data_IF_728970095174
#
_entry.id   IF_728970095174
#
_cell.length_a   1.000
_cell.length_b   1.000
_cell.length_c   1.000
_cell.angle_alpha   90.00
_cell.angle_beta   90.00
_cell.angle_gamma   90.00
#
_symmetry.space_group_name_H-M   'P 1'
#
loop_
_entity.id
_entity.type
_entity.pdbx_description
1 polymer ?
#
# COMPACT_ATOMS: atom_id res chain seq x y z
N UNK A 1 26.27 35.68 -40.57
CA UNK A 1 26.63 36.54 -39.14
C UNK A 1 25.61 36.39 -38.23
N UNK A 2 25.23 35.90 -37.46
CA UNK A 2 24.29 35.46 -36.60
C UNK A 2 24.51 35.42 -35.27
N UNK A 3 24.61 36.06 -34.57
CA UNK A 3 24.65 36.56 -32.69
C UNK A 3 23.73 35.51 -32.19
N UNK A 4 24.27 34.05 -31.29
CA UNK A 4 23.97 33.39 -30.24
C UNK A 4 24.27 34.28 -29.00
N UNK A 5 23.24 34.59 -28.21
CA UNK A 5 23.18 34.30 -26.41
C UNK A 5 23.27 33.37 -25.87
N UNK A 6 24.00 32.85 -24.88
CA UNK A 6 24.00 31.77 -23.66
C UNK A 6 23.07 32.46 -22.81
N UNK A 7 22.19 31.90 -22.50
CA UNK A 7 21.29 31.73 -21.24
C UNK A 7 21.33 30.53 -20.16
N UNK A 8 21.89 30.34 -19.12
CA UNK A 8 21.91 29.71 -17.85
C UNK A 8 21.10 29.17 -17.16
N UNK A 9 20.89 27.89 -17.00
CA UNK A 9 19.53 26.81 -16.25
C UNK A 9 20.43 26.58 -14.87
N UNK A 10 19.33 27.22 -13.89
CA UNK A 10 19.87 27.29 -12.73
C UNK A 10 19.29 25.44 -12.23
N UNK A 11 19.72 25.13 -11.58
CA UNK A 11 19.10 23.45 -11.09
C UNK A 11 18.38 23.54 -9.50
N UNK A 12 17.01 22.92 -9.59
CA UNK A 12 16.24 23.17 -8.77
C UNK A 12 16.27 21.30 -8.53
N UNK A 13 16.88 21.35 -6.48
CA UNK A 13 17.06 20.48 -5.65
C UNK A 13 15.98 19.66 -5.42
N UNK A 14 15.68 18.52 -5.79
CA UNK A 14 13.79 17.74 -5.66
C UNK A 14 14.34 16.85 -4.21
N UNK A 15 13.89 16.92 -3.52
CA UNK A 15 14.21 15.98 -1.73
C UNK A 15 12.93 14.81 -2.56
N UNK A 16 13.74 13.91 -2.92
CA UNK A 16 12.78 12.47 -3.66
C UNK A 16 12.90 11.82 -2.34
N UNK A 17 11.53 11.52 -2.39
CA UNK A 17 11.73 10.03 -1.56
C UNK A 17 11.91 9.02 -1.99
N UNK A 18 12.99 8.15 -1.97
CA UNK A 18 13.31 6.66 -2.92
C UNK A 18 12.63 5.62 -2.12
N UNK A 19 11.51 5.31 -3.17
CA UNK A 19 10.71 4.44 -2.41
C UNK A 19 12.31 3.15 -2.95
N UNK A 20 12.67 2.69 -2.01
CA UNK A 20 13.83 1.63 -2.52
C UNK A 20 13.01 0.26 -3.08
N UNK A 21 13.46 0.02 -4.04
CA UNK A 21 13.14 -1.06 -5.16
C UNK A 21 13.78 -2.42 -4.36
N UNK A 22 13.23 -3.24 -3.65
CA UNK A 22 13.83 -4.42 -2.84
C UNK A 22 14.04 -5.27 -4.44
N UNK A 23 15.02 -5.46 -4.75
CA UNK A 23 15.53 -6.34 -5.68
C UNK A 23 15.34 -7.51 -5.13
N UNK A 24 14.62 -8.42 -5.82
CA UNK A 24 14.81 -9.94 -4.99
C UNK A 24 16.40 -10.49 -4.48
N UNK A 25 16.96 -10.16 -3.78
CA UNK A 25 17.63 -11.15 -3.06
C UNK A 25 17.73 -12.50 -3.46
N UNK A 26 17.54 -13.17 -4.20
CA UNK A 26 17.99 -14.63 -4.39
C UNK A 26 19.20 -14.89 -3.54
N UNK A 27 18.81 -14.71 -2.43
CA UNK A 27 19.97 -15.33 -1.49
C UNK A 27 20.32 -17.32 -1.91
N UNK A 28 21.45 -17.24 -2.68
CA UNK A 28 22.06 -18.71 -2.68
C UNK A 28 22.28 -19.27 -1.30
N UNK A 29 21.55 -20.53 -1.19
CA UNK A 29 21.23 -21.19 -0.12
C UNK A 29 22.65 -21.87 0.30
N UNK A 30 22.93 -21.22 1.65
CA UNK A 30 24.89 -21.13 1.47
C UNK A 30 24.50 -23.15 2.02
N UNK A 31 25.42 -23.51 1.43
CA UNK A 31 25.33 -25.27 1.58
C UNK A 31 25.27 -25.41 2.67
N UNK A 32 24.55 -26.78 2.98
CA UNK A 32 24.31 -27.21 4.03
C UNK A 32 25.14 -28.77 4.52
N UNK A 33 26.64 -28.08 4.90
CA UNK A 33 27.54 -28.94 5.37
C UNK A 33 27.55 -29.43 6.76
N UNK A 34 27.86 -30.57 7.10
CA UNK A 34 28.22 -30.62 8.61
C UNK A 34 29.24 -30.78 8.77
N UNK A 35 29.97 -30.78 9.31
CA UNK A 35 31.76 -31.33 9.70
C UNK A 35 31.67 -31.87 10.84
N UNK A 36 32.55 -32.79 10.27
CA UNK A 36 32.63 -34.28 11.09
C UNK A 36 34.30 -34.31 11.65
N UNK A 37 34.61 -34.73 13.11
CA UNK A 37 36.07 -35.06 13.07
C UNK A 37 35.45 -36.48 13.99
N UNK A 38 36.40 -37.68 14.03
CA UNK A 38 36.79 -38.44 14.87
C UNK A 38 38.08 -39.06 14.82
N UNK A 39 38.29 -39.86 15.83
CA UNK A 39 39.50 -40.88 15.93
C UNK A 39 39.23 -42.34 15.84
N UNK A 40 39.53 -42.58 15.28
CA UNK A 40 39.34 -44.48 14.90
C UNK A 40 40.36 -45.09 15.66
N UNK A 41 39.81 -46.24 16.26
CA UNK A 41 40.47 -47.07 16.75
C UNK A 41 40.31 -48.31 16.75
N UNK A 42 41.68 -49.17 16.90
CA UNK A 42 41.36 -51.04 17.01
C UNK A 42 40.67 -51.32 17.79
N UNK A 43 40.54 -52.56 18.05
CA UNK A 43 40.11 -53.35 19.00
C UNK A 43 40.87 -53.09 20.35
N UNK A 44 41.57 -53.23 20.70
CA UNK A 44 42.80 -53.05 21.75
C UNK A 44 42.93 -51.30 22.30
N UNK A 45 41.95 -50.20 21.50
CA UNK A 45 42.15 -49.01 21.91
C UNK A 45 43.10 -48.06 21.26
N UNK A 46 44.31 -48.67 20.39
CA UNK A 46 45.26 -47.97 19.77
C UNK A 46 44.89 -47.36 18.67
N UNK A 47 45.65 -46.04 18.32
CA UNK A 47 45.30 -45.81 17.31
C UNK A 47 44.95 -46.24 15.83
N UNK A 48 43.75 -46.28 14.74
CA UNK A 48 43.88 -46.85 13.71
C UNK A 48 45.33 -46.44 13.11
N UNK A 49 45.38 -47.74 11.78
CA UNK A 49 46.85 -47.32 11.19
C UNK A 49 46.83 -45.99 10.07
N UNK A 50 47.91 -45.54 10.25
CA UNK A 50 47.76 -44.48 9.01
C UNK A 50 47.32 -44.81 7.39
N UNK A 51 46.76 -44.16 6.61
CA UNK A 51 46.67 -44.29 4.99
C UNK A 51 45.74 -44.23 4.78
N UNK A 52 44.76 -44.14 3.48
CA UNK A 52 43.66 -43.64 3.03
C UNK A 52 42.70 -45.14 3.41
N UNK A 53 41.43 -44.66 3.84
CA UNK A 53 40.08 -45.49 3.96
C UNK A 53 38.78 -45.67 3.54
N UNK A 54 37.98 -46.00 3.04
CA UNK A 54 36.92 -45.47 2.86
C UNK A 54 35.90 -45.82 3.87
N UNK A 55 35.42 -44.41 3.97
CA UNK A 55 34.03 -44.34 5.20
C UNK A 55 32.89 -44.18 4.24
N UNK A 56 31.86 -45.02 4.42
CA UNK A 56 30.69 -44.99 4.65
C UNK A 56 29.65 -43.79 5.80
N UNK A 57 29.13 -43.02 5.60
CA UNK A 57 28.29 -42.34 6.57
C UNK A 57 26.77 -42.55 6.36
N UNK A 58 25.86 -42.64 6.99
CA UNK A 58 24.38 -42.34 7.28
C UNK A 58 24.33 -41.76 8.76
N UNK A 59 22.88 -41.40 8.45
CA UNK A 59 22.21 -40.76 9.74
C UNK A 59 20.78 -41.60 9.42
N UNK A 60 20.60 -42.11 10.67
CA UNK A 60 19.13 -42.46 11.08
C UNK A 60 18.57 -41.92 12.27
N UNK A 61 17.43 -41.89 12.16
CA UNK A 61 16.25 -41.46 13.59
C UNK A 61 16.02 -42.29 14.98
N UNK A 62 16.60 -43.28 14.43
CA UNK A 62 16.73 -44.62 15.49
C UNK A 62 17.93 -44.92 16.11
N UNK A 63 18.33 -45.15 17.38
CA UNK A 63 19.42 -45.48 17.35
C UNK A 63 20.18 -47.25 17.42
N UNK A 64 19.29 -47.51 16.81
CA UNK A 64 19.66 -50.06 16.56
C UNK A 64 18.90 -49.83 15.19
N UNK A 65 17.78 -49.60 14.48
CA UNK A 65 17.40 -50.39 14.15
C UNK A 65 17.14 -49.05 12.43
N UNK A 66 15.92 -49.41 12.21
CA UNK A 66 14.99 -48.47 11.26
C UNK A 66 16.13 -48.28 9.56
N UNK A 67 15.11 -47.61 8.67
CA UNK A 67 16.25 -47.17 7.47
C UNK A 67 17.04 -46.16 7.84
N UNK A 68 18.24 -45.41 6.59
CA UNK A 68 18.43 -44.35 7.15
C UNK A 68 17.52 -42.83 6.28
N UNK A 69 17.35 -42.15 7.32
CA UNK A 69 16.89 -40.50 6.73
C UNK A 69 17.69 -39.80 6.09
N UNK A 70 19.09 -40.55 5.95
CA UNK A 70 19.94 -39.79 5.04
C UNK A 70 20.74 -40.82 4.64
N UNK A 71 20.71 -41.49 3.53
CA UNK A 71 21.41 -42.95 2.58
C UNK A 71 22.69 -42.57 2.99
N UNK A 72 23.24 -41.58 2.68
CA UNK A 72 25.06 -41.54 2.90
C UNK A 72 25.61 -40.62 1.87
N UNK A 73 26.85 -40.89 2.41
CA UNK A 73 27.99 -40.66 1.42
C UNK A 73 29.02 -41.19 1.73
N UNK A 74 29.73 -41.47 0.76
CA UNK A 74 31.21 -42.72 0.92
C UNK A 74 32.54 -41.70 0.52
N UNK A 75 33.61 -41.48 1.99
CA UNK A 75 34.41 -40.64 1.77
C UNK A 75 35.83 -41.69 1.81
N UNK A 76 36.66 -40.96 0.92
CA UNK A 76 38.01 -41.55 0.91
C UNK A 76 38.69 -40.34 1.79
N UNK A 77 39.37 -40.93 2.92
CA UNK A 77 40.03 -40.20 3.76
C UNK A 77 41.24 -40.94 3.85
N UNK A 78 42.42 -39.78 4.37
CA UNK A 78 43.55 -40.24 5.08
C UNK A 78 43.80 -40.70 6.23
N UNK A 79 43.60 -41.65 7.38
CA UNK A 79 43.82 -41.74 8.47
C UNK A 79 45.60 -41.09 8.65
N UNK A 80 45.30 -40.59 9.49
CA UNK A 80 46.70 -39.98 10.35
C UNK A 80 46.16 -39.57 11.63
N UNK A 81 47.54 -40.22 12.50
CA UNK A 81 47.30 -40.44 14.21
C UNK A 81 45.86 -41.07 14.48
N UNK A 82 45.05 -41.78 13.69
CA UNK A 82 43.38 -42.24 13.88
C UNK A 82 42.76 -41.62 14.09
N UNK A 83 43.38 -39.92 12.94
CA UNK A 83 41.84 -38.66 12.91
C UNK A 83 41.42 -38.97 11.75
N UNK A 84 40.35 -39.01 11.55
CA UNK A 84 39.41 -38.20 9.71
C UNK A 84 38.79 -37.22 10.58
N UNK A 85 38.86 -36.50 9.65
CA UNK A 85 38.13 -35.15 8.98
C UNK A 85 37.16 -34.99 7.50
N UNK A 86 35.91 -34.83 7.54
CA UNK A 86 35.35 -34.64 6.64
C UNK A 86 33.95 -33.98 6.32
N UNK A 87 33.62 -33.05 5.64
CA UNK A 87 32.83 -32.36 5.46
C UNK A 87 31.02 -33.03 5.13
N UNK A 88 30.00 -33.65 5.68
CA UNK A 88 28.95 -34.12 5.30
C UNK A 88 28.19 -33.36 4.48
N UNK A 89 27.79 -34.32 3.54
CA UNK A 89 26.68 -32.78 2.71
C UNK A 89 27.34 -32.64 1.40
N UNK A 90 28.93 -33.53 1.39
CA UNK A 90 29.59 -32.22 0.30
C UNK A 90 29.30 -33.17 -1.46
N UNK A 91 28.84 -34.59 -1.03
CA UNK A 91 28.64 -35.37 -2.07
C UNK A 91 27.66 -35.53 -2.50
N UNK A 92 26.34 -35.97 -1.06
CA UNK A 92 25.05 -36.07 -1.46
C UNK A 92 24.12 -35.34 -0.19
N UNK A 93 23.41 -34.45 -0.55
CA UNK A 93 22.86 -33.39 -0.20
C UNK A 93 22.38 -33.83 1.34
N UNK A 94 22.68 -32.99 2.32
CA UNK A 94 22.02 -33.16 3.67
C UNK A 94 20.08 -33.09 3.36
N UNK A 95 19.22 -34.29 4.20
CA UNK A 95 18.20 -33.60 3.56
C UNK A 95 17.51 -32.52 4.73
N UNK A 96 16.63 -31.49 4.42
CA UNK A 96 16.43 -30.63 4.86
C UNK A 96 14.69 -30.86 6.12
N UNK A 97 13.86 -31.91 5.38
CA UNK A 97 13.01 -32.19 5.82
C UNK A 97 12.49 -33.43 6.10
N UNK A 98 11.84 -34.74 6.80
CA UNK A 98 11.45 -35.91 7.10
C UNK A 98 10.70 -36.11 5.44
N UNK A 99 9.95 -37.19 5.87
CA UNK A 99 9.14 -37.63 4.92
C UNK A 99 7.72 -36.99 4.87
N UNK A 100 7.58 -36.44 6.22
CA UNK A 100 6.17 -35.87 6.61
C UNK A 100 6.56 -34.56 6.54
N UNK A 101 7.58 -33.91 5.70
CA UNK A 101 7.90 -32.57 5.82
C UNK A 101 8.10 -31.37 7.18
N UNK A 102 8.73 -32.36 8.17
CA UNK A 102 8.89 -31.70 9.54
C UNK A 102 10.29 -31.46 9.01
N UNK A 103 10.95 -30.69 9.88
CA UNK A 103 12.55 -30.25 9.60
C UNK A 103 13.38 -31.39 10.11
N UNK A 104 14.52 -31.88 9.21
CA UNK A 104 15.07 -33.02 9.77
C UNK A 104 16.07 -32.87 11.40
N UNK A 105 16.37 -31.68 11.47
CA UNK A 105 17.12 -31.74 12.65
C UNK A 105 16.94 -31.39 13.57
N UNK A 106 15.31 -31.13 13.49
CA UNK A 106 14.52 -30.76 14.70
C UNK A 106 14.34 -32.19 16.33
N UNK A 107 15.03 -33.44 15.34
CA UNK A 107 14.45 -34.16 16.17
C UNK A 107 16.12 -34.84 16.64
N UNK A 108 16.10 -36.24 17.50
CA UNK A 108 17.45 -36.66 18.32
C UNK A 108 17.75 -37.97 16.41
N UNK A 109 19.14 -37.37 16.19
CA UNK A 109 19.41 -38.08 15.02
C UNK A 109 20.52 -39.38 15.30
N UNK A 110 21.12 -40.14 14.74
CA UNK A 110 22.03 -40.66 15.10
C UNK A 110 23.09 -41.58 14.21
N UNK A 111 24.27 -40.75 13.93
CA UNK A 111 25.21 -40.83 12.97
C UNK A 111 25.47 -42.03 12.83
N UNK A 112 26.16 -43.13 11.77
CA UNK A 112 26.30 -44.39 11.92
C UNK A 112 27.59 -44.43 10.78
N UNK A 113 28.74 -45.25 11.18
CA UNK A 113 29.83 -45.47 10.29
C UNK A 113 29.85 -46.53 10.23
N UNK A 114 30.33 -46.78 8.57
CA UNK A 114 31.37 -47.88 8.14
C UNK A 114 32.34 -47.86 7.78
N UNK A 115 33.45 -48.61 7.71
CA UNK A 115 34.94 -48.15 7.73
C UNK A 115 34.95 -49.76 6.93
N UNK A 116 35.66 -49.34 5.82
CA UNK A 116 36.32 -50.39 5.22
C UNK A 116 37.60 -50.93 6.09
N UNK A 117 37.76 -51.95 6.35
CA UNK A 117 38.36 -52.61 7.23
C UNK A 117 39.29 -53.75 6.54
N UNK A 118 39.28 -53.99 5.93
CA UNK A 118 39.66 -55.05 5.04
C UNK A 118 40.64 -55.21 3.88
N UNK A 119 40.18 -53.49 3.66
CA UNK A 119 41.06 -52.58 3.04
C UNK A 119 40.90 -53.03 0.93
N UNK A 120 40.08 -53.77 0.97
CA UNK A 120 39.60 -54.03 -0.58
C UNK A 120 38.66 -53.19 -1.38
N UNK A 121 39.37 -51.55 -0.86
CA UNK A 121 38.11 -50.24 -1.54
C UNK A 121 37.06 -50.82 -1.74
N UNK A 122 36.39 -51.21 -0.78
CA UNK A 122 34.92 -51.35 -1.50
C UNK A 122 34.24 -51.53 0.11
N UNK A 123 32.76 -50.84 0.55
CA UNK A 123 32.05 -51.20 1.50
C UNK A 123 31.44 -52.13 1.36
N UNK A 124 31.48 -53.04 1.84
CA UNK A 124 30.71 -54.30 1.82
C UNK A 124 30.21 -54.79 3.03
N UNK A 125 28.91 -56.09 2.62
CA UNK A 125 28.67 -56.86 4.14
C UNK A 125 30.03 -57.11 4.92
N UNK A 126 31.18 -57.47 4.41
CA UNK A 126 32.15 -58.07 5.31
C UNK A 126 32.79 -56.74 6.38
N UNK A 127 32.33 -55.42 5.93
CA UNK A 127 32.33 -54.50 7.21
C UNK A 127 31.20 -53.78 7.76
N UNK A 128 31.31 -54.41 8.77
CA UNK A 128 30.44 -53.91 10.29
C UNK A 128 30.03 -52.19 9.95
N UNK A 129 29.38 -52.02 10.87
CA UNK A 129 28.97 -50.79 10.77
C UNK A 129 29.58 -50.40 12.32
N UNK A 130 30.26 -49.44 12.87
CA UNK A 130 30.52 -48.77 14.20
C UNK A 130 29.32 -48.86 15.02
N UNK A 131 29.13 -49.31 16.07
CA UNK A 131 28.25 -48.96 16.86
C UNK A 131 28.88 -49.06 18.38
N UNK A 132 28.06 -48.31 19.04
CA UNK A 132 26.89 -47.75 19.23
C UNK A 132 26.69 -46.17 18.51
N UNK A 133 25.64 -46.06 17.22
CA UNK A 133 25.47 -44.96 16.60
C UNK A 133 25.90 -43.90 17.51
N UNK A 134 26.31 -42.77 16.96
CA UNK A 134 27.00 -41.29 17.28
C UNK A 134 25.49 -40.80 17.59
N UNK A 135 25.42 -40.18 18.75
CA UNK A 135 23.95 -39.10 18.38
C UNK A 135 24.54 -37.76 17.92
N UNK A 136 24.07 -37.30 17.20
CA UNK A 136 23.65 -35.76 16.73
C UNK A 136 22.45 -35.13 17.76
N UNK A 137 23.03 -34.08 17.98
CA UNK A 137 21.95 -33.24 19.15
C UNK A 137 22.12 -31.95 18.30
N UNK A 138 20.43 -31.04 18.15
CA UNK A 138 20.61 -29.98 17.89
C UNK A 138 21.29 -28.95 18.93
N UNK A 139 21.83 -28.08 18.20
CA UNK A 139 22.47 -26.92 19.22
C UNK A 139 21.25 -25.82 19.97
N UNK A 140 21.30 -25.83 21.41
CA UNK A 140 20.15 -25.55 21.80
C UNK A 140 19.47 -24.04 21.57
N UNK A 141 20.40 -23.53 20.93
CA UNK A 141 19.40 -21.88 20.19
C UNK A 141 19.14 -22.26 18.42
N UNK A 142 20.23 -23.06 17.63
CA UNK A 142 19.98 -22.66 16.06
C UNK A 142 18.90 -22.56 15.67
N UNK A 143 17.72 -23.48 16.59
CA UNK A 143 15.99 -23.68 16.13
C UNK A 143 15.88 -21.92 16.01
N UNK A 144 16.34 -21.01 16.66
CA UNK A 144 15.73 -19.82 17.00
C UNK A 144 16.69 -18.73 15.94
N UNK A 145 17.36 -19.67 14.99
CA UNK A 145 17.89 -19.16 14.26
C UNK A 145 17.17 -19.18 12.47
N UNK A 146 16.44 -20.11 12.56
CA UNK A 146 16.04 -20.69 11.23
C UNK A 146 14.25 -19.96 11.48
N UNK A 147 13.93 -19.29 12.10
CA UNK A 147 12.87 -17.99 12.70
C UNK A 147 13.66 -16.23 12.21
N UNK A 148 14.69 -16.53 11.46
CA UNK A 148 15.49 -15.21 11.19
C UNK A 148 14.77 -14.78 9.45
N UNK A 149 14.03 -15.78 9.06
CA UNK A 149 13.83 -16.03 7.89
C UNK A 149 12.30 -15.62 7.56
N UNK A 150 11.57 -15.55 9.47
CA UNK A 150 9.94 -15.21 8.93
C UNK A 150 9.97 -14.33 10.15
N UNK A 151 9.46 -13.28 9.97
CA UNK A 151 8.91 -12.28 10.95
C UNK A 151 7.42 -12.61 11.66
N UNK A 152 7.32 -13.30 12.86
CA UNK A 152 6.27 -13.58 13.85
C UNK A 152 5.37 -14.83 13.05
N UNK A 153 6.62 -15.93 12.49
CA UNK A 153 6.07 -16.95 11.47
C UNK A 153 5.53 -16.89 9.95
N UNK A 154 5.77 -15.76 9.58
CA UNK A 154 5.49 -15.73 8.34
C UNK A 154 6.57 -15.56 7.46
N UNK A 155 6.44 -16.08 6.22
CA UNK A 155 7.78 -16.02 5.60
C UNK A 155 7.97 -14.77 5.25
N UNK A 156 9.33 -14.32 4.75
CA UNK A 156 9.17 -12.68 4.57
C UNK A 156 9.18 -12.33 2.72
N UNK A 157 8.72 -13.51 1.95
CA UNK A 157 7.95 -13.07 1.03
C UNK A 157 6.35 -12.96 0.76
N UNK A 158 5.84 -13.36 1.97
CA UNK A 158 4.53 -13.14 2.04
C UNK A 158 4.00 -11.89 2.93
N UNK A 159 5.14 -11.01 3.85
CA UNK A 159 5.09 -9.69 4.80
C UNK A 159 4.78 -8.71 3.99
N UNK A 160 4.93 -8.95 2.39
CA UNK A 160 4.52 -7.28 1.33
C UNK A 160 3.29 -6.83 1.47
N UNK A 161 2.41 -8.27 1.58
CA UNK A 161 0.69 -8.51 1.57
C UNK A 161 0.65 -8.04 3.45
N UNK A 162 1.12 -8.52 4.38
CA UNK A 162 0.94 -8.11 5.51
C UNK A 162 0.27 -6.56 6.16
N UNK A 163 1.10 -6.09 5.13
CA UNK A 163 1.37 -4.64 6.24
C UNK A 163 0.03 -3.37 5.51
N UNK A 164 -0.80 -3.92 4.68
CA UNK A 164 -1.94 -3.44 4.03
C UNK A 164 -3.20 -3.98 4.54
N UNK A 165 -4.05 -4.27 5.45
CA UNK A 165 -5.02 -5.01 5.92
C UNK A 165 -6.00 -4.92 4.79
N UNK A 166 -6.78 -6.51 4.95
CA UNK A 166 -7.91 -6.50 4.17
C UNK A 166 -8.81 -5.65 4.26
N UNK A 167 -9.44 -5.17 3.17
CA UNK A 167 -10.23 -3.78 3.09
C UNK A 167 -10.15 -2.59 2.65
N UNK A 168 -8.50 -2.44 2.97
CA UNK A 168 -7.61 -1.12 2.77
C UNK A 168 -8.33 -1.15 0.88
N UNK A 169 -8.49 0.59 0.52
CA UNK A 169 -8.17 0.86 -0.49
C UNK A 169 -7.07 2.02 -1.04
N UNK A 170 -6.68 1.56 -2.38
CA UNK A 170 -5.40 2.27 -2.49
C UNK A 170 -5.26 2.87 -3.80
N UNK A 171 -5.09 3.56 -4.15
CA UNK A 171 -4.84 4.58 -5.70
C UNK A 171 -4.01 3.71 -6.44
N UNK A 172 -3.76 3.50 -7.49
CA UNK A 172 -3.43 2.25 -8.54
C UNK A 172 -3.43 2.56 -9.63
N UNK A 173 -2.27 3.19 -10.55
CA UNK A 173 -1.87 3.27 -11.52
C UNK A 173 -1.81 2.44 -12.54
N UNK A 174 -1.49 1.38 -12.40
CA UNK A 174 -1.00 0.35 -13.19
C UNK A 174 -2.38 0.00 -14.21
N UNK A 175 -1.99 -1.13 -14.77
CA UNK A 175 -3.14 -2.00 -15.33
C UNK A 175 -4.02 -2.41 -14.78
N UNK A 176 -5.38 -2.83 -14.89
CA UNK A 176 -6.41 -3.50 -13.63
C UNK A 176 -6.42 -4.74 -14.10
N UNK A 177 -6.38 -5.34 -15.09
CA UNK A 177 -6.48 -6.58 -16.11
C UNK A 177 -4.45 -7.67 -15.02
N UNK A 178 -3.90 -6.73 -14.47
CA UNK A 178 -2.87 -7.10 -14.37
C UNK A 178 -2.80 -7.11 -12.22
N UNK A 179 -3.42 -6.81 -12.09
CA UNK A 179 -4.02 -7.07 -10.29
C UNK A 179 -3.76 -8.07 -9.83
N UNK A 180 -2.76 -8.37 -8.85
CA UNK A 180 -2.99 -10.58 -8.38
C UNK A 180 -4.11 -10.22 -7.65
N UNK A 181 -4.43 -11.72 -7.29
CA UNK A 181 -5.27 -12.49 -7.05
C UNK A 181 -6.33 -11.43 -5.78
N UNK A 182 -5.31 -10.97 -5.11
CA UNK A 182 -5.86 -10.76 -3.41
C UNK A 182 -6.22 -9.13 -3.75
N UNK A 183 -6.25 -8.75 -4.73
CA UNK A 183 -6.79 -7.06 -5.20
C UNK A 183 -7.91 -7.40 -6.23
N UNK A 184 -8.30 -6.02 -5.87
CA UNK A 184 -9.56 -6.01 -7.01
C UNK A 184 -9.72 -4.23 -7.09
N UNK A 185 -10.47 -4.24 -8.22
CA UNK A 185 -10.68 -3.00 -8.77
C UNK A 185 -12.40 -2.40 -7.91
N UNK A 186 -12.30 -1.41 -7.28
CA UNK A 186 -13.73 -0.55 -6.81
C UNK A 186 -14.38 -0.19 -7.57
N UNK A 187 -15.46 -0.98 -8.24
CA UNK A 187 -16.28 -0.58 -9.71
C UNK A 187 -17.64 -1.00 -9.28
N UNK A 188 -17.68 -1.47 -7.69
CA UNK A 188 -18.98 -1.99 -8.04
C UNK A 188 -19.82 -3.35 -8.21
N UNK A 189 -18.16 -4.38 -8.38
CA UNK A 189 -18.75 -5.52 -8.79
C UNK A 189 -18.70 -6.50 -7.37
N UNK A 190 -19.18 -7.97 -7.66
CA UNK A 190 -19.25 -8.81 -6.81
C UNK A 190 -17.83 -9.31 -6.60
N UNK A 191 -17.26 -9.77 -5.52
CA UNK A 191 -16.50 -10.85 -5.10
C UNK A 191 -16.98 -12.16 -5.35
N UNK A 192 -16.19 -12.61 -6.04
CA UNK A 192 -16.86 -14.47 -5.88
C UNK A 192 -14.96 -14.99 -5.76
N UNK A 193 -14.95 -14.89 -4.56
CA UNK A 193 -13.79 -15.58 -4.11
C UNK A 193 -13.98 -16.39 -2.60
N UNK A 194 -13.99 -18.18 -2.61
CA UNK A 194 -14.55 -17.93 -1.31
C UNK A 194 -13.34 -17.88 0.03
N UNK A 195 -12.02 -17.40 -0.46
CA UNK A 195 -11.02 -17.22 0.57
C UNK A 195 -11.28 -15.92 1.33
N UNK A 196 -11.68 -15.28 0.58
CA UNK A 196 -12.11 -13.54 0.88
C UNK A 196 -13.04 -13.15 1.87
N UNK A 197 -13.17 -12.53 2.60
CA UNK A 197 -13.80 -12.43 3.76
C UNK A 197 -15.48 -11.37 2.98
N UNK A 198 -15.10 -10.96 1.88
CA UNK A 198 -15.61 -10.26 0.88
C UNK A 198 -16.85 -11.30 0.18
N UNK A 199 -16.25 -12.26 0.26
CA UNK A 199 -17.32 -13.67 -0.52
C UNK A 199 -18.32 -13.23 -0.54
N UNK A 200 -19.20 -13.29 -2.03
CA UNK A 200 -20.43 -12.89 -2.31
C UNK A 200 -21.49 -11.34 -1.79
N UNK A 201 -20.63 -10.73 -1.54
CA UNK A 201 -20.40 -8.79 -1.24
C UNK A 201 -19.79 -8.37 -2.56
N UNK A 202 -20.93 -7.07 -2.68
CA UNK A 202 -20.46 -6.10 -3.50
C UNK A 202 -19.16 -4.91 -3.07
N UNK A 203 -18.39 -4.63 -3.98
CA UNK A 203 -16.94 -3.83 -3.70
C UNK A 203 -17.74 -2.72 -3.47
N UNK A 204 -17.58 -1.41 -3.11
CA UNK A 204 -17.86 0.08 -3.02
C UNK A 204 -17.49 -0.09 -4.80
N UNK A 205 -18.46 1.42 -5.35
CA UNK A 205 -18.18 1.83 -6.81
C UNK A 205 -17.44 2.98 -6.24
N UNK A 206 -15.81 3.06 -6.48
CA UNK A 206 -15.03 4.77 -6.49
C UNK A 206 -14.82 5.07 -7.96
N UNK A 207 -15.40 4.83 -8.95
CA UNK A 207 -15.00 5.17 -10.21
C UNK A 207 -15.75 6.55 -10.08
N UNK A 208 -14.75 7.69 -10.21
CA UNK A 208 -15.57 8.88 -10.69
C UNK A 208 -15.73 9.42 -9.02
N UNK A 209 -15.25 9.12 -7.81
CA UNK A 209 -15.44 9.44 -6.39
C UNK A 209 -14.03 10.15 -6.00
N UNK A 210 -14.67 10.85 -5.40
CA UNK A 210 -13.10 11.20 -4.32
C UNK A 210 -13.82 10.91 -2.86
N UNK A 211 -12.41 10.49 -2.38
CA UNK A 211 -12.56 9.66 -1.24
C UNK A 211 -12.55 10.73 0.27
N UNK A 212 -13.60 10.74 1.14
CA UNK A 212 -13.55 11.50 2.38
C UNK A 212 -13.71 10.37 3.79
N UNK A 213 -13.07 10.86 4.78
CA UNK A 213 -12.72 10.46 5.48
C UNK A 213 -14.85 9.98 5.96
N UNK A 214 -15.00 8.58 6.92
CA UNK A 214 -16.10 8.70 7.38
C UNK A 214 -16.28 9.24 8.76
N UNK A 215 -18.02 9.81 9.00
CA UNK A 215 -17.90 10.28 10.67
C UNK A 215 -19.60 9.64 11.05
N UNK A 216 -20.08 10.00 12.04
CA UNK A 216 -21.03 9.98 12.57
C UNK A 216 -22.42 10.15 11.67
N UNK A 217 -22.13 10.89 10.85
CA UNK A 217 -23.44 11.97 10.21
C UNK A 217 -22.80 11.18 8.84
N UNK A 218 -22.04 10.44 8.18
CA UNK A 218 -21.90 9.88 6.82
C UNK A 218 -20.91 8.85 7.24
N UNK A 219 -21.46 7.55 7.79
CA UNK A 219 -20.82 6.34 7.72
C UNK A 219 -20.07 6.06 6.64
N UNK A 220 -19.36 4.87 6.76
CA UNK A 220 -18.65 4.06 5.73
C UNK A 220 -19.57 3.56 4.74
N UNK A 221 -19.22 3.40 3.16
CA UNK A 221 -20.05 3.90 1.90
C UNK A 221 -20.74 4.72 1.90
N UNK A 222 -21.40 5.54 2.65
CA UNK A 222 -22.25 7.18 2.12
C UNK A 222 -21.66 7.93 1.14
N UNK A 223 -22.11 8.03 -0.24
CA UNK A 223 -22.08 8.63 -1.21
C UNK A 223 -22.80 9.86 -1.19
N UNK A 224 -22.20 11.13 -1.67
CA UNK A 224 -22.65 12.40 -2.09
C UNK A 224 -22.07 13.42 -3.07
N UNK A 225 -22.29 14.80 -3.02
CA UNK A 225 -21.66 15.65 -4.00
C UNK A 225 -22.69 15.55 -5.11
N UNK A 226 -21.71 16.75 -5.67
CA UNK A 226 -22.31 16.84 -7.19
C UNK A 226 -21.21 17.27 -8.17
N UNK A 227 -21.38 16.81 -9.63
CA UNK A 227 -20.17 17.23 -10.49
C UNK A 227 -20.71 18.21 -11.45
N UNK A 228 -22.00 18.96 -10.89
CA UNK A 228 -22.34 20.40 -11.91
C UNK A 228 -23.19 21.00 -10.95
N UNK A 229 -23.17 22.26 -11.26
CA UNK A 229 -23.96 23.52 -10.10
C UNK A 229 -25.35 23.38 -11.27
N UNK A 230 -26.56 22.98 -10.97
CA UNK A 230 -27.62 23.46 -11.64
C UNK A 230 -27.91 24.83 -11.65
N UNK A 231 -28.12 25.43 -12.74
CA UNK A 231 -29.21 26.54 -13.18
C UNK A 231 -30.21 27.40 -11.87
N UNK A 232 -29.58 28.03 -11.23
CA UNK A 232 -30.26 28.50 -10.11
C UNK A 232 -30.51 30.11 -9.96
N UNK A 233 -31.20 30.53 -9.32
CA UNK A 233 -31.24 32.32 -9.22
C UNK A 233 -30.74 32.60 -7.52
N UNK A 234 -30.59 33.80 -7.30
CA UNK A 234 -30.73 34.85 -6.15
C UNK A 234 -31.73 35.64 -5.96
N UNK A 235 -32.14 36.04 -5.23
CA UNK A 235 -33.45 36.77 -4.00
C UNK A 235 -32.16 38.08 -3.94
N UNK A 236 -32.76 39.50 -4.64
CA UNK A 236 -31.95 40.63 -4.05
C UNK A 236 -33.19 41.82 -3.70
N UNK A 237 -32.36 42.12 -2.33
CA UNK A 237 -33.94 43.47 -2.15
C UNK A 237 -32.83 44.55 -1.80
N UNK A 238 -32.79 46.07 -2.21
CA UNK A 238 -31.98 46.97 -1.77
C UNK A 238 -32.82 48.13 -1.00
N UNK A 239 -32.64 48.69 -0.29
CA UNK A 239 -33.56 50.18 -0.07
C UNK A 239 -33.02 51.03 0.49
N UNK A 240 -33.52 52.78 -0.10
CA UNK A 240 -32.68 53.64 0.35
C UNK A 240 -34.13 54.38 1.22
N UNK A 241 -33.21 54.96 2.59
CA UNK A 241 -34.11 56.33 3.26
C UNK A 241 -34.05 57.97 2.95
N UNK A 242 -33.21 57.78 1.56
CA UNK A 242 -33.10 59.22 0.90
C UNK A 242 -33.21 58.74 -1.31
N UNK A 243 -34.33 59.56 -1.50
CA UNK A 243 -34.31 59.83 -2.87
C UNK A 243 -33.92 61.11 -3.47
N UNK A 244 -32.97 60.80 -3.83
CA UNK A 244 -32.49 63.10 -4.48
C UNK A 244 -33.00 62.66 -6.09
N UNK A 245 -33.73 63.61 -6.61
CA UNK A 245 -33.45 64.67 -7.83
C UNK A 245 -33.02 65.22 -8.30
N UNK A 246 -32.49 65.15 -9.48
CA UNK A 246 -31.27 66.07 -10.04
C UNK A 246 -31.95 67.36 -10.36
N UNK A 247 -30.98 68.23 -10.29
CA UNK A 247 -31.49 69.89 -10.61
C UNK A 247 -32.17 70.15 -11.85
N UNK A 248 -33.18 70.99 -11.68
CA UNK A 248 -34.04 70.99 -12.54
C UNK A 248 -35.48 70.19 -12.75
N UNK A 249 -35.51 69.13 -12.00
CA UNK A 249 -35.98 68.17 -11.88
C UNK A 249 -37.67 68.03 -11.73
N UNK A 250 -38.32 69.17 -11.07
CA UNK A 250 -39.79 69.57 -11.02
C UNK A 250 -40.33 70.37 -12.21
N UNK A 251 -41.15 69.54 -12.69
CA UNK A 251 -42.09 70.53 -14.05
C UNK A 251 -43.49 70.84 -13.74
N UNK A 252 -43.92 72.26 -13.19
CA UNK A 252 -45.25 71.97 -13.72
C UNK A 252 -45.64 73.11 -12.33
N UNK A 253 -46.47 74.64 -12.92
CA UNK A 253 -47.63 75.23 -11.94
C UNK A 253 -48.18 74.40 -11.63
N UNK A 254 -48.95 74.00 -10.07
CA UNK A 254 -49.45 73.95 -9.07
C UNK A 254 -50.26 72.89 -9.37
N UNK A 255 -50.12 71.81 -10.67
CA UNK A 255 -51.10 70.67 -10.46
C UNK A 255 -49.83 70.07 -11.61
N UNK A 256 -48.65 69.10 -10.64
CA UNK A 256 -47.88 68.78 -11.51
C UNK A 256 -48.10 67.55 -12.31
N UNK A 257 -47.63 66.65 -12.91
CA UNK A 257 -48.08 65.55 -13.33
C UNK A 257 -47.01 64.50 -13.16
N UNK A 258 -47.96 63.35 -12.82
CA UNK A 258 -47.48 62.38 -11.84
C UNK A 258 -46.57 61.44 -12.77
N UNK A 259 -44.87 61.39 -12.27
CA UNK A 259 -43.84 60.27 -12.70
C UNK A 259 -44.14 58.92 -12.21
N UNK A 260 -45.15 58.59 -11.33
CA UNK A 260 -45.41 57.12 -10.80
C UNK A 260 -46.87 57.06 -10.90
N UNK A 261 -47.03 55.91 -11.64
CA UNK A 261 -48.87 55.98 -12.28
C UNK A 261 -49.49 54.66 -11.08
N UNK A 262 -48.15 54.50 -9.78
CA UNK A 262 -48.79 53.60 -9.23
C UNK A 262 -48.14 53.40 -7.62
N UNK A 263 -47.37 54.33 -7.84
CA UNK A 263 -47.70 54.56 -5.82
C UNK A 263 -48.71 55.65 -5.30
N UNK A 264 -49.86 54.63 -4.57
CA UNK A 264 -51.49 55.41 -4.60
C UNK A 264 -51.23 56.17 -3.49
N UNK A 265 -50.18 57.18 -2.99
CA UNK A 265 -50.10 58.06 -2.04
C UNK A 265 -49.00 58.62 -1.80
N UNK A 266 -49.13 59.85 -2.29
CA UNK A 266 -48.23 61.10 -2.28
C UNK A 266 -49.03 62.16 -2.10
N UNK A 267 -48.03 62.72 -0.31
CA UNK A 267 -48.88 64.01 0.14
C UNK A 267 -48.06 64.91 -0.19
N UNK A 268 -48.73 66.41 -0.78
CA UNK A 268 -48.11 67.28 -1.52
C UNK A 268 -48.34 68.55 -0.77
N UNK A 269 -49.02 67.79 0.62
CA UNK A 269 -49.13 69.47 1.93
C UNK A 269 -47.90 69.49 2.27
N UNK A 270 -46.72 68.22 1.82
CA UNK A 270 -45.53 68.96 2.75
C UNK A 270 -44.35 69.37 1.93
N UNK A 271 -44.46 69.86 0.14
CA UNK A 271 -43.36 70.66 0.06
C UNK A 271 -44.50 71.40 -0.94
N UNK A 272 -43.96 72.92 0.07
CA UNK A 272 -43.56 74.19 -0.83
C UNK A 272 -42.36 74.16 -1.72
N UNK A 273 -42.63 73.50 -2.67
CA UNK A 273 -41.32 74.82 -3.72
C UNK A 273 -41.84 76.01 -4.31
N UNK A 274 -41.66 76.78 -3.43
CA UNK A 274 -41.54 78.42 -4.02
C UNK A 274 -40.72 78.77 -5.16
N UNK A 275 -41.43 79.29 -6.24
CA UNK A 275 -40.06 79.44 -7.36
C UNK A 275 -40.93 81.37 -7.47
N UNK A 276 -40.03 81.72 -7.48
CA UNK A 276 -40.30 83.70 -7.67
C UNK A 276 -41.04 83.72 -9.00
N UNK A 277 -41.62 84.77 -9.30
CA UNK A 277 -43.44 84.63 -10.06
C UNK A 277 -42.16 85.33 -11.17
N UNK A 278 -43.25 84.41 -12.37
CA UNK A 278 -42.18 84.33 -13.67
C UNK A 278 -41.21 83.41 -13.97
N UNK A 279 -40.91 82.60 -13.47
CA UNK A 279 -39.54 81.52 -13.11
C UNK A 279 -39.72 80.88 -14.97
N UNK A 280 -38.84 80.85 -15.95
CA UNK A 280 -39.39 79.87 -16.66
C UNK A 280 -38.88 78.78 -16.63
N UNK A 281 -39.62 77.85 -17.25
CA UNK A 281 -39.51 76.38 -17.42
C UNK A 281 -38.25 76.28 -17.75
N UNK A 282 -37.23 75.26 -17.96
CA UNK A 282 -36.69 74.41 -16.10
C UNK A 282 -36.09 75.09 -14.91
N UNK A 283 -36.92 75.43 -13.90
CA UNK A 283 -36.30 76.29 -12.82
C UNK A 283 -35.04 75.28 -11.99
N UNK A 284 -34.03 76.13 -11.36
CA UNK A 284 -33.09 75.07 -10.15
C UNK A 284 -33.89 75.24 -9.39
N UNK A 285 -34.30 73.99 -9.16
CA UNK A 285 -34.93 73.44 -8.05
C UNK A 285 -34.02 72.25 -7.47
N UNK A 286 -34.04 71.42 -6.14
CA UNK A 286 -33.43 70.13 -5.70
C UNK A 286 -34.10 70.39 -4.82
N UNK A 287 -35.14 69.29 -4.34
CA UNK A 287 -35.94 68.92 -3.15
C UNK A 287 -35.56 67.48 -2.54
N UNK A 288 -35.43 67.14 -1.57
CA UNK A 288 -34.84 65.67 -0.68
C UNK A 288 -36.44 65.65 -0.11
N UNK A 289 -36.82 64.40 -0.63
CA UNK A 289 -38.30 63.53 -0.08
C UNK A 289 -37.92 62.72 0.69
N UNK A 290 -38.47 62.70 2.39
CA UNK A 290 -38.54 61.59 3.04
C UNK A 290 -39.08 60.67 2.61
N UNK A 291 -39.02 59.55 2.45
CA UNK A 291 -39.72 58.76 1.65
C UNK A 291 -38.60 57.13 1.55
N UNK A 292 -38.83 56.28 1.23
CA UNK A 292 -38.26 54.89 0.98
C UNK A 292 -38.45 54.49 0.13
N UNK A 293 -37.01 53.88 -1.19
CA UNK A 293 -37.36 53.59 -2.29
C UNK A 293 -36.74 52.12 -2.42
N UNK A 294 -37.39 51.61 -2.29
CA UNK A 294 -37.07 50.14 -2.52
C UNK A 294 -37.32 49.26 -4.19
N UNK A 295 -36.21 48.49 -4.22
CA UNK A 295 -36.06 47.30 -5.85
C UNK A 295 -35.41 46.46 -5.12
N UNK A 296 -36.46 45.23 -5.56
CA UNK A 296 -36.08 43.57 -5.10
C UNK A 296 -36.84 42.94 -6.27
N UNK A 297 -36.19 41.57 -6.33
CA UNK A 297 -36.62 40.71 -8.06
C UNK A 297 -35.28 39.54 -7.55
N UNK A 298 -35.85 38.82 -8.47
CA UNK A 298 -34.78 37.53 -8.25
C UNK A 298 -34.47 37.69 -9.68
N UNK A 299 -33.19 36.96 -9.92
CA UNK A 299 -32.04 36.69 -10.72
C UNK A 299 -33.02 35.77 -11.78
N UNK A 300 -32.82 36.05 -13.38
CA UNK A 300 -33.32 34.66 -14.21
C UNK A 300 -32.20 33.36 -13.44
N UNK A 301 -32.65 32.30 -13.59
CA UNK A 301 -32.22 31.13 -13.42
C UNK A 301 -31.41 30.44 -14.29
N UNK A 302 -30.23 30.77 -14.16
CA UNK A 302 -29.17 30.77 -14.81
C UNK A 302 -27.74 30.10 -14.36
N UNK A 303 -26.63 29.72 -15.09
CA UNK A 303 -25.01 29.30 -14.63
C UNK A 303 -25.16 28.10 -14.02
N UNK A 304 -25.44 27.10 -14.95
CA UNK A 304 -25.23 25.74 -14.97
C UNK A 304 -23.83 25.79 -15.32
N UNK A 305 -23.43 25.32 -14.81
CA UNK A 305 -21.52 24.95 -15.09
C UNK A 305 -20.88 23.87 -14.01
N UNK A 306 -19.78 23.01 -15.03
CA UNK A 306 -19.01 22.05 -14.26
C UNK A 306 -18.64 22.71 -13.11
N UNK A 307 -18.42 21.86 -12.19
CA UNK A 307 -18.29 22.05 -10.47
C UNK A 307 -16.83 21.41 -10.16
N UNK A 308 -16.43 20.11 -11.29
CA UNK A 308 -15.47 19.49 -10.96
C UNK A 308 -13.71 19.96 -10.99
N UNK A 309 -12.94 19.94 -10.14
CA UNK A 309 -12.27 20.44 -10.13
C UNK A 309 -11.25 19.66 -10.63
N UNK A 310 -10.40 20.92 -11.40
CA UNK A 310 -8.99 19.91 -12.10
C UNK A 310 -8.58 18.30 -11.75
N UNK A 311 -8.84 17.63 -12.22
CA UNK A 311 -8.27 16.01 -11.59
C UNK A 311 -7.02 15.38 -12.30
N UNK A 312 -6.23 14.00 -11.86
CA UNK A 312 -6.10 12.76 -12.25
C UNK A 312 -6.19 11.75 -11.97
N UNK A 313 -7.02 10.52 -12.69
CA UNK A 313 -7.53 9.54 -12.88
C UNK A 313 -6.52 8.71 -12.65
N UNK A 314 -6.87 8.27 -11.13
CA UNK A 314 -6.06 6.53 -11.35
C UNK A 314 -7.16 5.18 -10.16
N UNK A 315 -6.81 4.54 -10.86
CA UNK A 315 -8.02 3.41 -10.20
C UNK A 315 -7.75 3.10 -8.76
N UNK A 316 -9.01 3.08 -7.96
CA UNK A 316 -8.76 2.60 -6.44
C UNK A 316 -8.86 1.49 -6.42
N UNK A 317 -7.98 0.68 -5.87
CA UNK A 317 -8.06 -1.12 -6.05
C UNK A 317 -8.38 -0.92 -4.22
N UNK A 318 -9.35 -2.31 -4.41
CA UNK A 318 -9.51 -2.98 -2.64
C UNK A 318 -8.81 -4.07 -2.38
N UNK A 319 -7.94 -4.20 -1.21
CA UNK A 319 -7.52 -5.48 -0.41
C UNK A 319 -8.49 -6.82 0.26
N UNK A 320 -8.67 -7.98 -1.12
CA UNK A 320 -9.34 -8.81 -0.72
C UNK A 320 -9.20 -9.96 0.01
N UNK A 321 -7.84 -10.25 0.26
CA UNK A 321 -7.02 -11.13 0.90
C UNK A 321 -5.63 -10.36 0.96
#
# INVERSE_FOLDING_TARGET
MRITRIHSAEALVALGLTLALAAPVIADEAPRLLPFQARLTDQNGASATNGERLILFRIFDQATAGDPVWAGEVHRTTINGGMVNVLLGSKTPLPTTNSDGAPLFNQKLYLELTVDINGDNAITAADPPLLPRQILLPALFAKESDNARSLGGVPAADLALGLVPVGSVLPFYGVVGSLPANWRLCDGSPVNDPLSPFDGQFLPNLMEMFLRGASPSYPVNTTGGQDFIASHSHFFSASDSSVSFPLKSGNGYVSAYHPATSAGAFDNSLRNLSAPDGAANPYNSHGHINGFSSVSGTTFSSGSHDNRPRFFSINYIIRIR
#
